data_IF_641511336057
#
_entry.id   IF_641511336057
#
_cell.length_a   1.000
_cell.length_b   1.000
_cell.length_c   1.000
_cell.angle_alpha   90.00
_cell.angle_beta   90.00
_cell.angle_gamma   90.00
#
_symmetry.space_group_name_H-M   'P 1'
#
loop_
_entity.id
_entity.type
_entity.pdbx_description
1 polymer ?
#
# COMPACT_ATOMS: atom_id res chain seq x y z
N UNK A 1 50.31 -72.45 8.47
CA UNK A 1 50.48 -72.51 9.64
C UNK A 1 49.33 -70.67 9.87
N UNK A 2 47.89 -71.21 10.45
CA UNK A 2 47.62 -69.67 11.05
C UNK A 2 46.61 -69.11 9.95
N UNK A 3 45.43 -68.37 9.48
CA UNK A 3 43.86 -68.69 10.78
C UNK A 3 43.07 -68.46 10.11
N UNK A 4 42.32 -69.25 10.46
CA UNK A 4 40.43 -68.78 10.21
C UNK A 4 39.61 -68.20 9.83
N UNK A 5 38.77 -68.75 8.82
CA UNK A 5 37.31 -68.19 8.70
C UNK A 5 36.98 -67.03 9.59
N UNK A 6 36.22 -66.06 8.69
CA UNK A 6 34.58 -65.57 8.73
C UNK A 6 33.77 -64.72 7.90
N UNK A 7 32.57 -65.22 7.57
CA UNK A 7 32.03 -64.71 6.27
C UNK A 7 31.00 -63.61 5.85
N UNK A 8 31.44 -63.46 4.63
CA UNK A 8 30.19 -62.31 3.99
C UNK A 8 29.35 -61.71 4.98
N UNK A 9 29.06 -60.49 4.89
CA UNK A 9 27.82 -59.98 4.73
C UNK A 9 27.94 -58.59 3.71
N UNK A 10 26.82 -58.85 2.95
CA UNK A 10 26.01 -57.66 1.99
C UNK A 10 25.61 -56.58 2.60
N UNK A 11 26.24 -55.70 1.86
CA UNK A 11 25.04 -53.90 1.88
C UNK A 11 26.00 -52.63 1.78
N UNK A 12 24.82 -52.66 0.34
CA UNK A 12 24.29 -51.46 0.29
C UNK A 12 25.60 -49.98 0.56
N UNK A 13 26.17 -49.35 -0.52
CA UNK A 13 26.56 -47.91 -0.38
C UNK A 13 26.12 -47.22 -1.55
N UNK A 14 24.95 -47.12 -1.80
CA UNK A 14 24.46 -46.53 -3.11
C UNK A 14 24.67 -44.93 -2.33
N UNK A 15 25.04 -43.74 -2.89
CA UNK A 15 24.33 -42.79 -2.93
C UNK A 15 24.40 -41.67 -1.83
N UNK A 16 26.02 -41.28 -1.85
CA UNK A 16 26.82 -40.78 -0.62
C UNK A 16 26.46 -38.94 -1.61
N UNK A 17 25.04 -38.35 -1.57
CA UNK A 17 25.28 -37.19 -0.90
C UNK A 17 25.48 -35.70 -2.31
N UNK A 18 24.59 -35.99 -3.18
CA UNK A 18 23.89 -34.83 -4.16
C UNK A 18 23.09 -34.31 -3.38
N UNK A 19 23.09 -33.67 -2.24
CA UNK A 19 23.12 -32.76 -1.55
C UNK A 19 23.16 -31.32 -1.32
N UNK A 20 23.93 -30.91 -2.07
CA UNK A 20 24.03 -29.22 -1.98
C UNK A 20 23.24 -28.32 -2.78
N UNK A 21 21.77 -28.98 -2.98
CA UNK A 21 21.37 -27.86 -3.02
C UNK A 21 20.92 -27.05 -2.03
N UNK A 22 21.75 -25.58 -1.98
CA UNK A 22 21.31 -24.89 -1.37
C UNK A 22 20.00 -24.80 -1.33
N UNK A 23 19.01 -25.13 0.04
CA UNK A 23 17.87 -24.33 0.85
C UNK A 23 18.31 -22.83 0.77
N UNK A 24 18.38 -22.16 0.16
CA UNK A 24 18.20 -20.61 0.02
C UNK A 24 16.89 -20.29 0.44
N UNK A 25 16.95 -20.27 1.86
CA UNK A 25 15.79 -19.77 2.97
C UNK A 25 15.92 -18.64 2.22
N UNK A 26 15.27 -18.01 1.86
CA UNK A 26 15.18 -16.79 1.65
C UNK A 26 14.51 -16.37 3.40
N UNK A 27 15.47 -15.90 4.35
CA UNK A 27 15.78 -15.82 5.87
C UNK A 27 14.81 -14.43 5.47
N UNK A 28 13.61 -13.90 5.51
CA UNK A 28 12.73 -13.12 5.69
C UNK A 28 12.81 -12.25 6.92
N UNK A 29 13.84 -11.53 6.49
CA UNK A 29 14.35 -10.25 7.13
C UNK A 29 13.29 -9.38 7.70
N UNK A 30 12.37 -8.88 8.68
CA UNK A 30 11.38 -7.67 8.95
C UNK A 30 11.83 -6.82 9.04
N UNK A 31 13.16 -6.54 8.61
CA UNK A 31 13.53 -4.90 8.95
C UNK A 31 14.74 -4.78 7.21
N UNK A 32 14.24 -3.15 7.42
CA UNK A 32 15.46 -2.35 6.17
C UNK A 32 16.68 -1.97 7.06
N UNK A 33 17.36 -2.04 6.74
CA UNK A 33 19.11 -1.23 7.32
C UNK A 33 19.05 0.27 6.55
N UNK A 34 17.97 0.93 7.32
CA UNK A 34 18.16 2.72 6.83
C UNK A 34 18.77 3.04 7.21
N UNK A 35 20.21 2.59 7.80
CA UNK A 35 21.79 3.11 8.14
C UNK A 35 22.36 3.19 6.87
N UNK A 36 22.40 2.15 6.67
CA UNK A 36 23.48 1.45 5.35
C UNK A 36 22.81 1.43 4.13
N UNK A 37 21.79 0.96 3.61
CA UNK A 37 21.01 1.06 2.63
C UNK A 37 20.23 2.38 2.19
N UNK A 38 20.12 2.54 1.04
CA UNK A 38 19.47 3.66 1.03
C UNK A 38 17.99 3.13 0.39
N UNK A 39 16.92 3.90 0.20
CA UNK A 39 15.61 3.49 0.07
C UNK A 39 15.05 4.17 -1.31
N UNK A 40 14.91 3.62 -2.20
CA UNK A 40 14.63 3.91 -3.45
C UNK A 40 12.86 3.45 -3.80
N UNK A 41 12.04 4.12 -3.67
CA UNK A 41 10.59 3.45 -4.10
C UNK A 41 9.92 4.36 -4.66
N UNK A 42 8.42 4.31 -4.92
CA UNK A 42 7.46 4.66 -5.74
C UNK A 42 6.39 4.73 -5.06
N UNK A 43 5.27 5.93 -5.12
CA UNK A 43 4.12 5.70 -3.69
C UNK A 43 3.09 5.02 -4.79
N UNK A 44 2.15 4.20 -4.12
CA UNK A 44 0.78 3.76 -4.89
C UNK A 44 0.10 4.80 -5.05
N UNK A 45 -0.14 6.26 -5.73
CA UNK A 45 -0.87 7.14 -5.32
C UNK A 45 -2.34 7.04 -6.39
N UNK A 46 -3.32 7.77 -6.01
CA UNK A 46 -4.83 7.70 -6.83
C UNK A 46 -5.34 6.04 -6.28
N UNK A 47 -4.48 5.28 -5.48
CA UNK A 47 -5.31 4.05 -5.65
C UNK A 47 -6.41 3.53 -4.22
N UNK A 48 -5.84 3.70 -3.05
CA UNK A 48 -6.57 3.71 -1.99
C UNK A 48 -7.12 5.34 -1.51
N UNK A 49 -6.44 5.84 -1.74
CA UNK A 49 -7.50 7.87 -2.09
C UNK A 49 -7.14 8.08 -3.66
N UNK A 50 -8.30 8.69 -3.28
CA UNK A 50 -8.51 9.35 -4.66
C UNK A 50 -7.90 10.77 -5.04
N UNK A 51 -6.98 10.90 -5.97
CA UNK A 51 -7.13 12.27 -6.03
C UNK A 51 -7.06 12.82 -7.53
N UNK A 52 -7.94 14.05 -7.83
CA UNK A 52 -8.60 14.56 -9.66
C UNK A 52 -6.98 14.46 -10.53
N UNK A 53 -5.79 14.83 -9.67
CA UNK A 53 -4.99 15.10 -10.96
C UNK A 53 -4.19 13.40 -11.34
N UNK A 54 -4.53 12.51 -10.07
CA UNK A 54 -4.05 11.35 -10.55
C UNK A 54 -4.89 10.74 -11.69
N UNK A 55 -5.64 10.32 -11.36
CA UNK A 55 -6.84 9.42 -12.00
C UNK A 55 -7.70 10.37 -12.55
N UNK A 56 -7.78 11.75 -13.27
CA UNK A 56 -9.06 12.36 -13.67
C UNK A 56 -9.89 11.94 -14.42
N UNK A 57 -9.69 10.91 -14.90
CA UNK A 57 -10.97 9.92 -15.43
C UNK A 57 -12.01 9.72 -15.06
N UNK A 58 -11.85 9.18 -13.54
CA UNK A 58 -12.80 9.34 -12.92
C UNK A 58 -13.99 10.09 -12.76
N UNK A 59 -12.91 11.35 -12.20
CA UNK A 59 -13.61 12.44 -11.72
C UNK A 59 -14.84 13.22 -13.33
N UNK A 60 -13.57 13.24 -14.24
CA UNK A 60 -13.94 13.65 -15.42
C UNK A 60 -15.44 13.03 -16.55
N UNK A 61 -15.68 12.05 -16.02
CA UNK A 61 -16.65 10.61 -16.33
C UNK A 61 -17.91 10.96 -15.06
N UNK A 62 -17.81 11.12 -14.57
CA UNK A 62 -19.23 11.88 -13.41
C UNK A 62 -20.29 13.23 -14.27
N UNK A 63 -19.60 13.97 -15.26
CA UNK A 63 -19.68 14.99 -15.84
C UNK A 63 -20.11 16.40 -14.65
N UNK A 64 -19.35 16.12 -13.12
CA UNK A 64 -20.24 16.96 -12.37
C UNK A 64 -18.70 17.57 -11.70
N UNK A 65 -18.82 19.01 -12.47
CA UNK A 65 -17.77 19.80 -11.90
C UNK A 65 -17.69 19.70 -10.33
N UNK A 66 -18.59 19.79 -9.56
CA UNK A 66 -18.21 19.58 -8.23
C UNK A 66 -17.75 18.77 -7.18
N UNK A 67 -18.10 17.52 -8.36
CA UNK A 67 -16.99 16.35 -7.62
C UNK A 67 -15.27 16.64 -7.90
N UNK A 68 -14.79 17.14 -6.57
CA UNK A 68 -13.33 17.91 -6.42
C UNK A 68 -12.28 16.60 -5.55
N UNK A 69 -13.43 16.17 -5.25
CA UNK A 69 -12.34 14.93 -3.73
C UNK A 69 -13.16 13.85 -3.73
N UNK A 70 -13.04 13.13 -2.89
CA UNK A 70 -13.09 11.27 -2.85
C UNK A 70 -14.20 11.63 -1.87
N UNK A 71 -14.45 12.83 -0.87
CA UNK A 71 -15.61 12.96 -0.18
C UNK A 71 -16.77 13.38 -1.03
N UNK A 72 -16.91 14.15 -2.02
CA UNK A 72 -18.05 14.84 -2.70
C UNK A 72 -17.82 14.13 -3.60
N UNK A 73 -17.38 12.93 -4.79
CA UNK A 73 -17.40 11.64 -5.09
C UNK A 73 -18.51 11.21 -4.73
N UNK A 74 -18.25 10.37 -3.86
CA UNK A 74 -19.13 9.61 -2.62
C UNK A 74 -20.53 9.97 -2.66
N UNK A 75 -20.57 11.59 -2.38
CA UNK A 75 -21.65 12.12 -1.69
C UNK A 75 -22.40 12.33 -2.86
N UNK A 76 -21.98 13.33 -4.12
CA UNK A 76 -22.63 13.13 -5.55
C UNK A 76 -22.92 12.39 -6.06
N UNK A 77 -22.43 11.48 -6.52
CA UNK A 77 -22.83 10.44 -7.44
C UNK A 77 -23.51 9.19 -6.92
N UNK A 78 -24.49 9.39 -5.35
CA UNK A 78 -24.42 8.52 -4.70
C UNK A 78 -23.98 6.92 -4.45
N UNK A 79 -24.37 6.57 -3.50
CA UNK A 79 -23.60 5.40 -3.16
C UNK A 79 -23.55 3.99 -3.53
N UNK A 80 -24.18 3.70 -4.42
CA UNK A 80 -24.57 2.58 -5.16
C UNK A 80 -23.47 2.48 -6.39
N UNK A 81 -23.68 3.99 -7.15
CA UNK A 81 -22.90 3.99 -8.01
C UNK A 81 -21.31 3.99 -8.01
N UNK A 82 -20.93 5.15 -6.72
CA UNK A 82 -19.81 5.05 -6.15
C UNK A 82 -18.89 4.45 -5.66
N UNK A 83 -19.76 2.67 -5.07
CA UNK A 83 -19.35 1.67 -4.71
C UNK A 83 -18.85 1.15 -5.70
N UNK A 84 -19.84 0.78 -6.95
CA UNK A 84 -19.38 0.36 -8.31
C UNK A 84 -18.25 0.52 -9.20
N UNK A 85 -18.22 1.44 -9.20
CA UNK A 85 -16.62 2.88 -9.96
C UNK A 85 -15.61 2.83 -8.81
N UNK A 86 -15.57 2.78 -7.68
CA UNK A 86 -14.51 2.58 -6.53
C UNK A 86 -13.99 1.13 -6.60
N UNK A 87 -14.59 -0.02 -6.37
CA UNK A 87 -14.36 -0.99 -6.51
C UNK A 87 -13.66 -1.87 -7.31
N UNK A 88 -14.83 -1.44 -8.93
CA UNK A 88 -13.58 -1.50 -10.32
C UNK A 88 -12.45 -0.67 -10.29
N UNK A 89 -11.97 0.31 -10.07
CA UNK A 89 -10.98 1.44 -9.70
C UNK A 89 -10.19 0.72 -8.93
N UNK A 90 -10.24 -0.08 -7.79
CA UNK A 90 -9.40 -0.35 -6.72
C UNK A 90 -8.77 -2.00 -7.22
N UNK A 91 -10.35 -2.69 -7.99
CA UNK A 91 -9.49 -3.83 -8.91
C UNK A 91 -8.02 -4.12 -9.89
N UNK A 92 -8.20 -2.88 -10.54
CA UNK A 92 -7.66 -2.50 -12.13
C UNK A 92 -6.38 -1.36 -11.77
N UNK A 93 -6.84 -0.36 -11.10
CA UNK A 93 -6.01 0.66 -10.96
C UNK A 93 -4.14 0.07 -10.64
N UNK A 94 -3.89 -1.06 -9.42
CA UNK A 94 -3.08 -1.59 -9.33
C UNK A 94 -3.18 -2.84 -8.94
N UNK A 95 -2.32 -3.33 -9.64
CA UNK A 95 -2.10 -4.97 -9.86
C UNK A 95 -0.58 -5.67 -9.12
N UNK A 96 -0.83 -6.79 -8.93
CA UNK A 96 0.54 -7.62 -9.09
C UNK A 96 2.07 -7.48 -9.91
N UNK A 97 1.27 -7.16 -10.75
CA UNK A 97 2.63 -6.54 -12.10
C UNK A 97 2.54 -5.74 -11.77
N UNK A 98 2.35 -4.46 -11.25
CA UNK A 98 2.97 -3.35 -11.10
C UNK A 98 3.88 -3.56 -9.95
N UNK A 99 3.77 -4.40 -8.94
CA UNK A 99 4.73 -5.17 -7.84
C UNK A 99 6.08 -5.22 -8.81
N UNK A 100 5.77 -6.77 -9.58
CA UNK A 100 6.84 -7.04 -10.60
C UNK A 100 6.90 -6.01 -11.32
N UNK A 101 6.71 -4.90 -11.78
CA UNK A 101 7.67 -4.18 -12.78
C UNK A 101 8.13 -2.93 -11.52
N UNK A 102 7.82 -2.34 -10.53
CA UNK A 102 9.01 -2.17 -9.68
C UNK A 102 10.23 -2.72 -9.20
N UNK A 103 9.80 -3.90 -9.27
CA UNK A 103 11.26 -4.45 -8.23
C UNK A 103 12.25 -4.90 -9.68
N UNK A 104 11.68 -4.93 -11.19
CA UNK A 104 12.42 -5.29 -12.00
C UNK A 104 12.80 -3.47 -12.71
N UNK A 105 12.42 -2.77 -11.50
CA UNK A 105 13.52 -1.22 -12.25
C UNK A 105 14.13 -1.00 -11.30
N UNK A 106 14.24 -1.92 -9.97
CA UNK A 106 15.28 -2.28 -9.05
C UNK A 106 14.78 -1.12 -8.16
N UNK A 107 13.94 -1.18 -8.27
CA UNK A 107 13.37 -0.29 -6.53
C UNK A 107 13.19 -1.37 -5.74
N UNK A 108 13.52 -0.87 -4.32
CA UNK A 108 12.94 -1.87 -3.13
C UNK A 108 11.93 -1.53 -2.38
N UNK A 109 11.36 -0.23 -2.15
CA UNK A 109 10.52 0.22 -1.39
C UNK A 109 9.10 0.84 -2.53
N UNK A 110 7.90 0.05 -1.83
CA UNK A 110 6.50 1.02 -1.99
C UNK A 110 5.97 2.25 -0.84
N UNK A 111 4.98 2.84 -1.13
CA UNK A 111 4.59 3.37 0.13
C UNK A 111 2.89 3.48 -0.46
N UNK A 112 2.27 3.31 1.04
CA UNK A 112 1.06 3.32 0.11
C UNK A 112 0.19 3.86 1.19
N UNK A 113 -0.49 5.11 0.38
CA UNK A 113 -1.48 5.95 1.24
C UNK A 113 -2.88 5.32 1.00
N UNK A 114 -3.11 5.42 2.75
CA UNK A 114 -4.25 4.87 2.74
C UNK A 114 -5.25 5.79 3.78
N UNK A 115 -6.55 6.22 3.32
CA UNK A 115 -7.19 7.24 4.37
C UNK A 115 -7.79 6.06 5.60
N UNK A 116 -7.53 7.37 6.61
CA UNK A 116 -8.62 6.64 7.93
C UNK A 116 -10.31 6.12 7.54
N UNK A 117 -10.68 6.79 6.68
CA UNK A 117 -11.90 5.69 6.54
C UNK A 117 -11.75 4.21 5.71
N UNK A 118 -10.64 3.77 5.42
CA UNK A 118 -10.70 2.67 5.36
C UNK A 118 -10.80 1.92 6.50
N UNK A 119 -10.78 2.75 7.47
CA UNK A 119 -10.99 1.96 8.99
C UNK A 119 -12.64 1.86 10.05
N UNK A 120 -12.64 3.26 9.76
CA UNK A 120 -13.86 4.02 10.30
C UNK A 120 -14.36 5.26 9.27
N UNK A 121 -16.11 5.03 9.50
CA UNK A 121 -16.76 5.82 8.87
C UNK A 121 -17.50 6.69 9.97
N UNK A 122 -17.45 8.15 9.77
CA UNK A 122 -18.13 8.50 11.05
C UNK A 122 -19.67 9.20 10.65
N UNK A 123 -20.81 9.24 11.28
CA UNK A 123 -22.21 9.94 10.73
C UNK A 123 -21.87 10.78 10.31
N UNK A 124 -22.39 10.42 8.89
CA UNK A 124 -22.93 11.32 7.87
C UNK A 124 -21.58 11.66 6.85
N UNK A 125 -20.67 11.16 7.47
CA UNK A 125 -19.68 10.67 6.19
C UNK A 125 -20.05 10.17 5.14
N UNK A 126 -19.68 10.52 3.86
CA UNK A 126 -20.46 10.06 2.65
C UNK A 126 -19.32 8.45 2.12
N UNK A 127 -17.90 8.16 2.91
CA UNK A 127 -17.04 7.35 2.25
C UNK A 127 -17.35 5.54 2.83
N UNK A 128 -17.01 5.07 1.43
CA UNK A 128 -17.34 3.48 1.65
C UNK A 128 -16.27 3.20 1.64
N UNK A 129 -16.05 1.83 2.63
CA UNK A 129 -15.44 0.82 3.81
C UNK A 129 -14.94 -0.01 2.65
N UNK A 130 -14.31 -1.00 2.65
CA UNK A 130 -13.82 -2.10 2.16
C UNK A 130 -12.26 -1.73 0.98
N UNK A 131 -11.33 -1.07 1.83
CA UNK A 131 -10.08 -0.87 1.42
C UNK A 131 -8.88 -1.60 2.22
N UNK A 132 -9.54 -2.68 3.30
CA UNK A 132 -8.67 -3.34 3.92
C UNK A 132 -8.27 -4.96 3.17
N UNK A 133 -9.33 -5.44 2.15
CA UNK A 133 -8.60 -5.91 1.51
C UNK A 133 -7.66 -5.92 0.50
N UNK A 134 -7.35 -4.73 0.06
CA UNK A 134 -6.85 -4.11 -1.08
C UNK A 134 -5.39 -3.82 -0.31
N UNK A 135 -5.34 -3.70 0.81
CA UNK A 135 -3.84 -3.27 1.76
C UNK A 135 -3.37 -4.59 1.77
N UNK A 136 -4.40 -5.70 2.20
CA UNK A 136 -3.85 -7.16 2.76
C UNK A 136 -2.66 -7.61 0.90
N UNK A 137 -3.38 -7.22 -0.12
CA UNK A 137 -3.24 -7.58 -1.28
C UNK A 137 -1.86 -7.36 -1.78
N UNK A 138 -1.47 -5.71 -1.10
CA UNK A 138 -0.38 -4.78 -1.35
C UNK A 138 0.39 -5.44 -0.35
N UNK A 139 0.62 -5.94 1.33
CA UNK A 139 1.08 -6.23 1.96
C UNK A 139 1.81 -7.82 1.16
N UNK A 140 1.19 -8.89 0.54
CA UNK A 140 1.37 -10.31 -0.23
C UNK A 140 2.41 -9.45 -1.30
N UNK A 141 1.78 -8.88 -1.92
CA UNK A 141 1.99 -9.00 -3.39
C UNK A 141 3.98 -8.19 -3.28
N UNK A 142 4.08 -7.08 -2.36
CA UNK A 142 5.29 -6.37 -1.91
C UNK A 142 6.33 -7.62 -0.87
N UNK A 143 5.68 -8.52 -0.35
CA UNK A 143 6.27 -9.74 0.12
C UNK A 143 6.67 -10.82 -1.16
N UNK A 144 6.22 -10.69 -2.04
CA UNK A 144 6.35 -12.06 -3.28
C UNK A 144 7.54 -11.03 -4.15
N UNK A 145 7.78 -9.93 -4.52
CA UNK A 145 8.04 -9.15 -4.60
C UNK A 145 9.59 -8.56 -4.15
N UNK A 146 9.64 -9.19 -2.96
CA UNK A 146 10.93 -8.79 -2.20
C UNK A 146 10.76 -7.40 -2.12
N UNK A 147 9.61 -6.43 -2.02
CA UNK A 147 9.62 -4.84 -1.85
C UNK A 147 9.46 -4.82 -0.37
N UNK A 148 9.84 -3.62 0.07
CA UNK A 148 9.36 -2.76 1.58
C UNK A 148 8.10 -2.35 1.63
N UNK A 149 7.19 -2.37 2.03
CA UNK A 149 5.82 -1.60 2.21
C UNK A 149 6.18 -0.60 3.39
N UNK A 150 5.79 0.94 3.10
CA UNK A 150 5.51 1.78 4.08
C UNK A 150 3.64 2.14 3.69
N UNK A 151 3.25 1.63 5.07
CA UNK A 151 1.65 2.21 5.20
C UNK A 151 1.89 3.41 5.45
N UNK A 152 1.05 4.76 4.84
CA UNK A 152 0.93 5.88 5.31
C UNK A 152 -0.51 6.25 5.05
N UNK A 153 -0.51 6.68 6.37
CA UNK A 153 -2.06 7.28 6.71
C UNK A 153 -2.45 8.83 6.32
N UNK A 154 -2.67 8.59 5.05
CA UNK A 154 -2.31 9.75 3.89
C UNK A 154 -3.93 10.87 4.51
N UNK A 155 -4.87 10.40 4.92
CA UNK A 155 -5.86 11.36 5.36
C UNK A 155 -6.21 11.13 6.72
N UNK A 156 -6.24 12.10 7.80
CA UNK A 156 -6.51 12.53 8.93
C UNK A 156 -7.85 12.81 8.92
N UNK A 157 -8.93 12.43 9.29
CA UNK A 157 -10.23 13.48 10.25
C UNK A 157 -9.64 14.55 11.41
N UNK A 158 -9.31 15.23 11.54
CA UNK A 158 -9.12 16.61 12.25
C UNK A 158 -10.48 16.57 13.28
N UNK A 159 -10.06 16.80 14.39
CA UNK A 159 -11.73 16.92 15.40
C UNK A 159 -10.84 18.36 15.70
N UNK A 160 -12.02 19.18 15.21
CA UNK A 160 -11.88 20.27 15.31
C UNK A 160 -13.50 21.00 15.85
N UNK A 161 -14.20 21.46 16.84
CA UNK A 161 -15.08 21.67 17.17
C UNK A 161 -16.31 21.73 15.92
N UNK A 162 -16.82 20.88 15.72
CA UNK A 162 -18.79 20.89 15.06
C UNK A 162 -18.09 21.08 13.22
N UNK A 163 -16.99 20.96 12.58
CA UNK A 163 -17.14 20.08 11.51
C UNK A 163 -16.06 19.57 11.14
N UNK A 164 -16.26 18.43 10.94
CA UNK A 164 -15.34 17.05 10.61
C UNK A 164 -14.95 18.03 9.05
N UNK A 165 -13.48 18.19 8.85
CA UNK A 165 -13.03 18.23 7.84
C UNK A 165 -11.55 17.49 7.36
N UNK A 166 -11.42 16.55 6.74
CA UNK A 166 -10.23 15.72 6.49
C UNK A 166 -9.52 16.54 5.70
N UNK A 167 -8.27 16.29 6.75
CA UNK A 167 -6.75 16.91 6.07
C UNK A 167 -6.42 15.45 5.02
N UNK A 168 -5.86 15.67 4.06
CA UNK A 168 -4.54 15.06 2.93
C UNK A 168 -3.28 15.62 3.32
N UNK A 169 -2.73 14.70 3.78
CA UNK A 169 -1.16 15.29 3.99
C UNK A 169 -0.15 15.50 3.14
N UNK A 170 -1.02 15.50 1.49
CA UNK A 170 0.28 16.54 0.23
C UNK A 170 -0.49 17.15 -0.20
N UNK A 171 -0.70 18.65 -0.07
CA UNK A 171 -0.77 19.67 -1.35
C UNK A 171 0.31 20.52 -1.08
N UNK A 172 1.11 21.18 -2.03
CA UNK A 172 1.58 22.50 -2.69
C UNK A 172 0.03 23.44 -3.15
N UNK A 173 -0.26 23.95 -2.46
CA UNK A 173 -1.01 25.42 -2.86
C UNK A 173 -2.37 24.97 -4.12
N UNK A 174 -3.51 24.76 -3.58
CA UNK A 174 -4.85 24.86 -4.14
C UNK A 174 -5.36 25.31 -3.03
N UNK A 175 -5.99 26.81 -3.01
CA UNK A 175 -7.33 27.32 -1.78
C UNK A 175 -7.89 26.55 -1.27
N UNK A 176 -7.79 26.51 -0.05
CA UNK A 176 -9.15 26.57 0.92
C UNK A 176 -9.46 27.89 1.13
N UNK A 177 -10.76 28.17 2.01
CA UNK A 177 -10.73 29.69 2.44
C UNK A 177 -10.59 29.28 3.51
N UNK A 178 -9.57 30.80 3.29
CA UNK A 178 -8.55 31.46 4.71
C UNK A 178 -9.39 31.14 5.90
N UNK A 179 -8.98 30.41 6.55
CA UNK A 179 -9.47 30.65 8.25
C UNK A 179 -8.31 31.76 8.92
N UNK A 180 -8.88 32.99 8.78
CA UNK A 180 -8.17 34.39 9.80
C UNK A 180 -8.28 33.25 10.64
N UNK A 181 -6.55 32.82 10.83
CA UNK A 181 -6.13 33.08 12.02
C UNK A 181 -5.70 34.50 12.84
N UNK A 182 -6.82 35.29 13.00
CA UNK A 182 -5.83 36.14 13.98
C UNK A 182 -5.40 35.65 15.33
N UNK A 183 -3.98 35.60 15.03
CA UNK A 183 -2.98 35.35 15.80
C UNK A 183 -2.01 36.13 16.06
N UNK A 184 -2.03 37.34 17.58
CA UNK A 184 -0.90 38.02 17.54
C UNK A 184 0.32 37.27 17.55
N UNK A 185 1.18 37.36 16.74
CA UNK A 185 2.84 36.96 17.17
C UNK A 185 3.53 38.09 17.24
N UNK A 186 3.66 38.66 18.06
CA UNK A 186 4.72 39.70 18.89
C UNK A 186 5.97 38.70 18.85
N UNK A 187 6.80 39.40 17.39
CA UNK A 187 8.43 39.15 17.92
C UNK A 187 8.90 40.08 18.98
N UNK A 188 9.96 39.53 19.49
CA UNK A 188 11.67 39.51 19.91
C UNK A 188 12.39 39.23 19.09
#
# INVERSE_FOLDING_TARGET
MSRFSCRLNTGIRLLLGLCWFLTSTLAFTPGFPYATEKVRGVNLGGWLVLEPWITPSLFDNTGNPKIIDEWTFVLLQGRGAATTVLSNHRDTWITESDFAAIKAAGLNHVRLPIGYWAFEVGPGEPYILGKLPYLNKAITWATNHELKLIIDLHGLCLLQRHSKRCLLLNRGSQSWPRASIHGRYRRR
#
